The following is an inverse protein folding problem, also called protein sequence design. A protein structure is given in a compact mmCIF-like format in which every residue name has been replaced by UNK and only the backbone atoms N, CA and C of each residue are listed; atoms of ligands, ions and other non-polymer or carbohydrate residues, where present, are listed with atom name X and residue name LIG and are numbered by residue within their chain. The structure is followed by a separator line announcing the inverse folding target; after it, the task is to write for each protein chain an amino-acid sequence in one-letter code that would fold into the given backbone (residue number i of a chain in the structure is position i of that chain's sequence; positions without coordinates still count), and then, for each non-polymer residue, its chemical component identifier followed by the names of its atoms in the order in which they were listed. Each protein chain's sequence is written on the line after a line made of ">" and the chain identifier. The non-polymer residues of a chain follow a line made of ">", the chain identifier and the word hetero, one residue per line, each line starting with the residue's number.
data_IF_236861728465
#
_entry.id   IF_236861728465
#
_cell.length_a   1.000
_cell.length_b   1.000
_cell.length_c   1.000
_cell.angle_alpha   90.00
_cell.angle_beta   90.00
_cell.angle_gamma   90.00
#
_symmetry.space_group_name_H-M   'P 1'
#
loop_
_entity.id
_entity.type
_entity.pdbx_description
1 polymer ?
#
# COMPACT_ATOMS: atom_id res chain seq x y z
N UNK A 1 0.13 -3.59 -4.77
CA UNK A 1 -0.51 -2.69 -3.30
C UNK A 1 -1.79 -1.64 -2.88
N UNK A 2 -1.26 -0.43 -4.05
CA UNK A 2 -2.02 0.47 -3.69
C UNK A 2 -2.83 0.73 -4.88
N UNK A 3 -3.58 -0.39 -5.85
CA UNK A 3 -4.90 -0.92 -6.51
C UNK A 3 -5.64 -1.18 -6.10
N UNK A 4 -7.08 -0.71 -6.01
CA UNK A 4 -8.04 -1.39 -5.28
C UNK A 4 -8.40 -3.16 -6.41
N UNK A 5 -8.36 -4.22 -5.56
CA UNK A 5 -8.16 -5.57 -5.89
C UNK A 5 -7.13 -6.01 -6.44
N UNK A 6 -5.94 -5.36 -6.44
CA UNK A 6 -4.88 -5.81 -7.10
C UNK A 6 -4.01 -7.14 -6.20
N UNK A 7 -4.64 -6.72 -5.02
CA UNK A 7 -4.28 -7.81 -3.97
C UNK A 7 -6.15 -8.11 -3.27
N UNK A 8 -6.71 -9.37 -3.43
CA UNK A 8 -7.74 -9.93 -2.56
C UNK A 8 -7.20 -10.83 -1.33
N UNK A 9 -7.45 -10.30 -0.12
CA UNK A 9 -7.20 -11.57 1.14
C UNK A 9 -8.40 -11.35 1.72
N UNK A 10 -8.29 -12.34 2.25
CA UNK A 10 -9.73 -13.10 2.97
C UNK A 10 -9.66 -13.77 4.37
N UNK A 11 -10.42 -13.58 5.29
CA UNK A 11 -9.68 -14.47 6.28
C UNK A 11 -10.76 -16.04 6.41
N UNK A 12 -10.51 -16.69 7.77
CA UNK A 12 -11.18 -17.80 7.94
C UNK A 12 -12.32 -18.03 7.97
N UNK A 13 -13.35 -16.50 8.34
CA UNK A 13 -14.36 -16.40 8.36
C UNK A 13 -15.15 -15.81 7.19
N UNK A 14 -14.58 -15.45 6.03
CA UNK A 14 -14.54 -14.85 5.12
C UNK A 14 -14.45 -13.27 4.58
N UNK A 15 -14.10 -12.42 5.59
CA UNK A 15 -14.07 -11.03 5.50
C UNK A 15 -12.68 -11.22 4.84
N UNK A 16 -12.56 -10.00 4.02
CA UNK A 16 -12.26 -10.18 2.64
C UNK A 16 -11.87 -8.10 2.39
N UNK A 17 -10.24 -8.13 2.49
CA UNK A 17 -10.00 -6.48 1.75
C UNK A 17 -9.39 -6.50 0.77
N UNK A 18 -9.31 -5.89 -0.13
CA UNK A 18 -8.63 -5.01 -1.57
C UNK A 18 -7.38 -4.84 -1.76
N UNK A 19 -6.84 -4.27 -0.47
CA UNK A 19 -5.35 -3.59 -1.11
C UNK A 19 -4.36 -5.03 -0.04
N UNK A 20 -3.95 -4.17 0.67
CA UNK A 20 -2.71 -4.90 2.09
C UNK A 20 -3.33 -6.24 2.92
N UNK A 21 -2.75 -6.92 2.88
CA UNK A 21 -3.55 -8.57 3.89
C UNK A 21 -3.21 -8.05 5.20
N UNK A 22 -2.38 -7.42 5.54
CA UNK A 22 -2.31 -7.02 6.67
C UNK A 22 -3.60 -5.79 7.26
N UNK A 23 -4.22 -5.28 6.26
CA UNK A 23 -5.72 -4.73 6.90
C UNK A 23 -6.45 -5.66 7.67
N UNK A 24 -6.73 -6.74 6.85
CA UNK A 24 -7.40 -8.11 7.63
C UNK A 24 -7.96 -7.58 9.04
N UNK A 25 -6.35 -7.34 9.53
CA UNK A 25 -6.06 -7.64 11.00
C UNK A 25 -6.07 -6.68 11.78
N UNK A 26 -5.91 -4.79 11.13
CA UNK A 26 -6.00 -3.60 11.69
C UNK A 26 -7.07 -3.25 12.03
N UNK A 27 -7.46 -2.05 12.90
CA UNK A 27 -8.04 -1.24 13.33
C UNK A 27 -7.87 -0.19 13.38
N UNK A 28 -8.70 0.85 13.38
CA UNK A 28 -8.49 2.31 13.27
C UNK A 28 -9.76 3.27 13.73
N UNK A 29 -9.47 4.43 14.36
CA UNK A 29 -10.34 5.15 14.86
C UNK A 29 -10.81 5.88 13.89
N UNK A 30 -10.86 5.70 12.07
CA UNK A 30 -11.03 6.67 11.44
C UNK A 30 -12.22 5.87 10.92
N UNK A 31 -11.63 4.49 10.55
CA UNK A 31 -12.65 3.93 9.39
C UNK A 31 -13.12 2.23 10.53
N UNK A 32 -12.44 2.36 11.27
CA UNK A 32 -13.07 1.02 12.36
C UNK A 32 -12.11 -0.39 12.32
N UNK A 33 -12.77 -0.63 10.95
CA UNK A 33 -11.69 -1.62 10.20
C UNK A 33 -11.65 -1.22 8.47
N UNK A 34 -10.62 -2.47 8.27
CA UNK A 34 -10.76 -2.41 6.91
C UNK A 34 -11.37 -3.49 5.83
N UNK A 35 -12.16 -4.24 7.10
CA UNK A 35 -13.36 -4.86 6.01
C UNK A 35 -14.04 -4.54 5.16
N UNK A 36 -14.48 -4.89 3.94
CA UNK A 36 -14.73 -4.31 2.77
C UNK A 36 -16.15 -5.43 2.54
N UNK A 37 -16.17 -6.46 2.77
CA UNK A 37 -17.76 -7.43 2.73
C UNK A 37 -17.55 -9.06 3.38
N UNK A 38 -18.16 -10.03 3.47
CA UNK A 38 -17.90 -11.38 3.93
C UNK A 38 -18.29 -11.83 2.40
N UNK A 39 -17.65 -12.86 1.80
CA UNK A 39 -17.97 -13.96 1.07
C UNK A 39 -19.00 -14.42 1.03
N UNK A 40 -19.50 -14.92 2.31
CA UNK A 40 -20.14 -15.72 2.66
C UNK A 40 -21.58 -15.06 1.86
N UNK A 41 -22.13 -14.00 2.25
CA UNK A 41 -23.27 -12.93 2.16
C UNK A 41 -22.82 -12.25 0.93
N UNK A 42 -21.61 -11.78 0.52
CA UNK A 42 -21.36 -10.59 -0.40
C UNK A 42 -20.66 -11.20 -1.38
N UNK A 43 -20.50 -10.15 -2.60
CA UNK A 43 -20.02 -10.85 -3.66
C UNK A 43 -18.28 -9.83 -3.60
N UNK A 44 -17.18 -10.06 -4.46
CA UNK A 44 -16.33 -9.03 -4.79
C UNK A 44 -16.81 -8.06 -4.71
N UNK A 45 -17.86 -7.74 -5.64
CA UNK A 45 -17.66 -6.63 -6.43
C UNK A 45 -18.66 -6.17 -5.52
N UNK A 46 -19.54 -5.81 -4.59
CA UNK A 46 -20.07 -5.51 -3.49
C UNK A 46 -19.26 -4.65 -2.62
N UNK A 47 -17.89 -5.04 -2.43
CA UNK A 47 -17.21 -3.98 -2.11
C UNK A 47 -17.34 -2.08 -2.42
N UNK A 48 -17.82 -2.04 -3.80
CA UNK A 48 -17.75 -0.95 -4.29
C UNK A 48 -19.00 0.38 -4.24
N UNK A 49 -19.99 -1.31 -3.30
CA UNK A 49 -21.08 -0.09 -2.85
C UNK A 49 -20.63 -0.28 -1.26
N UNK A 50 -19.96 -0.10 -1.22
CA UNK A 50 -19.36 0.23 0.89
C UNK A 50 -18.86 1.58 1.05
N UNK A 51 -19.41 2.60 1.28
CA UNK A 51 -18.75 3.94 0.98
C UNK A 51 -17.53 4.02 2.06
N UNK A 52 -16.67 2.94 2.85
CA UNK A 52 -15.51 2.70 3.27
C UNK A 52 -14.43 2.08 2.03
N UNK A 53 -14.87 1.40 1.13
CA UNK A 53 -13.92 1.59 -0.08
C UNK A 53 -13.33 2.60 -1.02
N UNK A 54 -14.86 3.95 -1.21
CA UNK A 54 -14.73 4.88 -1.72
C UNK A 54 -13.92 6.15 -1.18
N UNK A 55 -13.95 5.83 0.59
CA UNK A 55 -12.79 6.75 1.30
C UNK A 55 -11.75 6.08 1.42
N UNK A 56 -11.04 4.62 1.41
CA UNK A 56 -9.84 3.86 1.61
C UNK A 56 -9.32 3.85 0.11
N UNK A 57 -9.91 4.24 -1.32
CA UNK A 57 -9.39 4.58 -2.41
C UNK A 57 -9.08 5.95 -2.57
N UNK A 58 -9.79 6.57 -2.27
CA UNK A 58 -9.50 8.60 -1.95
C UNK A 58 -8.40 8.51 -1.60
N UNK A 59 -8.32 8.24 -0.50
CA UNK A 59 -7.19 8.11 0.99
C UNK A 59 -5.61 7.60 0.62
N UNK A 60 -5.66 6.79 -0.14
CA UNK A 60 -4.95 5.82 -0.35
C UNK A 60 -3.96 6.36 -1.71
N UNK A 61 -5.00 7.23 -2.94
CA UNK A 61 -4.38 7.09 -4.02
C UNK A 61 -4.04 8.83 -3.61
N UNK A 62 -4.52 9.52 -2.70
CA UNK A 62 -4.04 10.82 -2.15
C UNK A 62 -2.16 10.73 -1.68
N UNK A 63 -2.58 9.49 -1.00
CA UNK A 63 -1.41 8.89 -0.81
C UNK A 63 -0.02 8.63 -1.64
N UNK A 64 -0.31 8.30 -2.66
CA UNK A 64 0.71 7.07 -4.20
C UNK A 64 0.61 9.00 -4.46
N UNK A 65 0.13 9.90 -4.77
CA UNK A 65 -0.04 11.05 -5.33
C UNK A 65 1.16 11.95 -4.79
N UNK A 66 1.27 11.77 -2.99
CA UNK A 66 2.09 12.87 -2.53
C UNK A 66 3.74 11.95 -2.86
N UNK A 67 3.60 10.43 -3.18
CA UNK A 67 4.53 9.54 -3.34
C UNK A 67 5.50 10.33 -4.79
N UNK A 68 4.32 10.52 -5.49
CA UNK A 68 4.76 10.83 -6.86
C UNK A 68 5.35 12.12 -7.25
N UNK A 69 5.04 13.25 -6.52
CA UNK A 69 5.67 14.35 -6.25
C UNK A 69 6.80 14.58 -5.53
N UNK A 70 7.38 13.64 -4.75
CA UNK A 70 7.78 13.85 -3.85
C UNK A 70 9.00 12.78 -3.50
N UNK A 71 8.86 12.05 -4.30
CA UNK A 71 9.68 10.51 -4.07
C UNK A 71 10.19 10.60 -5.53
N UNK A 72 11.85 10.01 -5.35
CA UNK A 72 12.41 9.75 -6.98
C UNK A 72 12.71 8.46 -7.43
N UNK A 73 11.88 7.55 -6.40
CA UNK A 73 11.97 6.37 -6.32
C UNK A 73 10.59 5.97 -6.42
N UNK A 74 9.25 6.48 -6.92
CA UNK A 74 7.81 6.41 -7.75
C UNK A 74 8.00 5.44 -8.64
N UNK A 75 8.70 5.64 -9.56
CA UNK A 75 8.83 4.70 -10.86
C UNK A 75 8.90 2.91 -10.74
N UNK A 76 10.07 2.93 -9.54
CA UNK A 76 10.21 1.34 -9.57
C UNK A 76 8.98 0.62 -8.06
N UNK A 77 8.63 1.74 -7.01
CA UNK A 77 7.92 1.68 -5.89
C UNK A 77 6.74 1.75 -6.14
N UNK A 78 5.73 2.85 -6.86
CA UNK A 78 4.57 2.95 -7.23
C UNK A 78 3.66 3.46 -5.73
N UNK A 79 4.36 3.76 -4.92
CA UNK A 79 3.71 4.33 -3.59
C UNK A 79 4.05 3.44 -2.53
N UNK A 80 4.20 2.23 -2.44
CA UNK A 80 4.81 1.46 -1.19
C UNK A 80 3.41 0.78 -0.80
N UNK A 81 3.49 0.10 0.29
CA UNK A 81 2.19 -0.42 0.83
C UNK A 81 1.51 0.53 1.33
N UNK A 82 0.03 0.57 1.80
CA UNK A 82 -0.56 1.11 2.65
C UNK A 82 -0.75 0.80 3.28
N UNK A 83 -0.81 -0.27 3.97
CA UNK A 83 -0.27 -0.63 5.32
C UNK A 83 0.67 -0.44 6.14
N UNK A 84 1.87 -0.33 5.48
CA UNK A 84 2.87 0.15 6.07
C UNK A 84 2.95 1.79 6.39
N UNK A 85 1.82 2.35 5.64
CA UNK A 85 1.75 4.00 5.60
C UNK A 85 0.85 4.34 6.94
N UNK A 86 -0.13 3.54 7.18
CA UNK A 86 -1.06 3.09 8.25
C UNK A 86 -0.56 3.11 9.64
N UNK A 87 0.32 2.13 9.71
CA UNK A 87 1.15 1.66 10.95
C UNK A 87 1.71 2.26 11.57
N UNK A 88 2.93 3.33 10.61
CA UNK A 88 3.67 3.99 10.97
C UNK A 88 3.00 5.38 10.90
N UNK A 89 2.36 6.16 10.37
CA UNK A 89 1.85 7.28 10.52
C UNK A 89 0.61 7.54 10.82
N UNK A 90 -0.05 6.48 11.36
CA UNK A 90 -1.87 6.51 11.47
C UNK A 90 -2.74 7.37 9.99
N UNK A 91 -2.09 6.93 8.93
CA UNK A 91 -2.53 7.58 7.75
C UNK A 91 -2.41 7.44 6.37
N UNK A 92 -3.26 6.77 5.83
CA UNK A 92 -3.15 6.75 4.25
C UNK A 92 -2.25 8.18 3.64
N UNK A 93 -2.31 8.97 3.66
CA UNK A 93 -2.22 10.31 3.10
C UNK A 93 -1.11 11.00 3.36
N UNK A 94 0.02 10.29 3.17
CA UNK A 94 1.58 10.08 3.43
C UNK A 94 2.58 9.61 2.58
N UNK A 95 3.88 10.02 2.17
CA UNK A 95 4.35 9.42 1.58
C UNK A 95 6.03 8.44 2.14
N UNK A 96 6.98 8.98 2.76
CA UNK A 96 7.66 7.88 3.02
C UNK A 96 7.17 7.17 4.54
N UNK A 97 8.05 6.25 4.53
CA UNK A 97 7.76 5.16 5.62
C UNK A 97 9.08 4.56 5.96
N UNK A 98 9.49 4.28 7.07
CA UNK A 98 10.64 2.91 7.52
C UNK A 98 10.74 2.07 6.68
N UNK A 99 9.72 1.50 6.60
CA UNK A 99 9.61 0.42 5.70
C UNK A 99 9.92 0.43 4.31
N UNK A 100 9.40 1.51 3.27
CA UNK A 100 10.14 2.12 2.38
C UNK A 100 11.68 2.51 1.82
N UNK A 101 12.01 3.45 2.94
CA UNK A 101 13.51 3.56 3.35
C UNK A 101 14.31 2.36 3.02
N UNK A 102 14.22 1.29 4.10
CA UNK A 102 15.12 0.16 3.91
C UNK A 102 14.66 -0.74 3.08
N UNK A 103 13.23 -0.94 2.92
CA UNK A 103 13.21 -2.35 1.67
C UNK A 103 12.98 -2.01 0.10
N UNK A 104 12.94 -0.14 -0.15
CA UNK A 104 12.75 0.14 -1.64
C UNK A 104 14.15 0.81 -1.90
N UNK A 105 14.59 1.94 -0.87
CA UNK A 105 15.56 3.12 -1.16
C UNK A 105 16.38 2.43 -1.17
N UNK A 106 17.25 1.65 -0.16
CA UNK A 106 18.41 1.20 0.31
C UNK A 106 18.54 0.15 -0.71
N UNK A 107 17.87 -0.73 -0.75
CA UNK A 107 18.21 -1.39 -1.62
C UNK A 107 18.54 -1.44 -3.40
N UNK A 108 17.65 -0.43 -3.69
CA UNK A 108 17.52 0.22 -4.98
C UNK A 108 19.15 0.99 -5.17
N UNK A 109 19.27 1.67 -4.32
CA UNK A 109 20.60 2.10 -4.39
C UNK A 109 21.83 1.83 -3.60
N UNK A 110 22.02 0.26 -3.65
CA UNK A 110 22.81 -0.59 -3.59
C UNK A 110 22.95 -1.52 -4.77
N UNK A 111 21.94 -1.67 -5.12
CA UNK A 111 21.71 -2.49 -6.90
C UNK A 111 22.19 -1.67 -7.50
N UNK A 112 22.36 -0.27 -8.03
CA UNK A 112 22.71 0.71 -8.67
C UNK A 112 23.94 0.96 -8.42
N UNK A 113 24.41 0.98 -7.08
CA UNK A 113 25.94 1.28 -7.34
C UNK A 113 26.43 -0.14 -7.69
N UNK A 114 26.23 -1.49 -7.49
CA UNK A 114 26.75 -2.60 -7.98
C UNK A 114 26.60 -2.62 -9.53
N UNK A 115 25.77 -1.86 -9.69
CA UNK A 115 25.79 -2.28 -11.54
C UNK A 115 26.58 -1.29 -12.44
N UNK A 116 26.56 0.15 -11.47
CA UNK A 116 27.63 1.54 -12.26
C UNK A 116 28.95 0.95 -11.63
N UNK A 117 29.32 0.06 -10.85
CA UNK A 117 30.44 -0.11 -10.85
C UNK A 117 31.12 -1.09 -11.56
N UNK A 118 30.54 -2.13 -12.07
CA UNK A 118 30.23 -3.69 -13.04
C UNK A 118 30.10 -3.28 -14.34
N UNK A 119 29.70 -1.48 -14.73
CA UNK A 119 29.69 -0.96 -16.11
C UNK A 119 30.57 -0.07 -16.27
N UNK A 120 31.88 0.23 -15.08
CA UNK A 120 32.98 1.34 -15.17
C UNK A 120 32.26 2.54 -15.25
N UNK A 121 30.94 2.56 -14.52
CA UNK A 121 30.75 4.36 -14.78
C UNK A 121 30.93 5.18 -12.96
N UNK A 122 31.41 4.15 -12.17
CA UNK A 122 32.09 4.23 -10.88
C UNK A 122 33.15 3.34 -10.44
N UNK A 123 33.78 4.26 -9.33
CA UNK A 123 34.87 3.52 -8.64
C UNK A 123 34.37 2.67 -7.84
#
# INVERSE_FOLDING_TARGET
>A
MSRPFAIVSVDYQGNFSTYSPELLTMKSDHYGDFILGNLVNDSLESACDHPKFWKLLQDITAGCSLCEDNCSYFSLCGGGAPSNKYWENDTFVCSETMACRYNKQLVVDVVLDGIERRLGLKN
#
